data_IF_020284625059
#
_entry.id   IF_020284625059
#
_cell.length_a   1.000
_cell.length_b   1.000
_cell.length_c   1.000
_cell.angle_alpha   90.00
_cell.angle_beta   90.00
_cell.angle_gamma   90.00
#
_symmetry.space_group_name_H-M   'P 1'
#
loop_
_entity.id
_entity.type
_entity.pdbx_description
1 polymer ?
#
# COMPACT_ATOMS: atom_id res chain seq x y z
N UNK A 1 0.10 21.37 7.74
CA UNK A 1 0.07 20.99 6.40
C UNK A 1 -0.82 19.85 6.40
N UNK A 2 -1.53 19.93 5.40
CA UNK A 2 -2.49 18.98 5.25
C UNK A 2 -1.29 17.68 4.49
N UNK A 3 -1.85 16.37 4.78
CA UNK A 3 -0.88 15.27 4.48
C UNK A 3 -1.93 14.62 3.02
N UNK A 4 -0.88 14.15 2.14
CA UNK A 4 -1.58 13.97 0.66
C UNK A 4 -2.24 12.85 0.93
N UNK A 5 -2.85 12.42 0.52
CA UNK A 5 -3.01 10.65 0.60
C UNK A 5 -3.19 10.19 -0.76
N UNK A 6 -2.54 8.72 -0.89
CA UNK A 6 -2.84 7.89 -2.21
C UNK A 6 -3.57 6.59 -2.01
N UNK A 7 -3.87 6.45 -3.13
CA UNK A 7 -4.28 4.82 -3.58
C UNK A 7 -3.37 4.12 -4.57
N UNK A 8 -2.90 3.23 -4.29
CA UNK A 8 -2.21 2.41 -5.03
C UNK A 8 -2.72 1.09 -5.34
N UNK A 9 -2.69 1.38 -7.27
CA UNK A 9 -3.17 -0.18 -7.71
C UNK A 9 -2.20 -1.06 -8.51
N UNK A 10 -1.98 -2.14 -8.38
CA UNK A 10 -0.99 -3.39 -8.65
C UNK A 10 0.11 -2.91 -7.70
N UNK A 11 -0.26 -2.30 -6.47
CA UNK A 11 0.88 -2.17 -5.44
C UNK A 11 1.88 -3.71 -5.31
N UNK A 12 1.69 -4.52 -5.91
CA UNK A 12 2.58 -5.88 -5.14
C UNK A 12 3.38 -5.90 -4.30
N UNK A 13 4.63 -6.42 -3.97
CA UNK A 13 4.94 -5.93 -2.72
C UNK A 13 5.29 -4.40 -1.93
N UNK A 14 4.36 -3.46 -2.35
CA UNK A 14 4.75 -2.55 -1.49
C UNK A 14 5.77 -1.11 -1.76
N UNK A 15 6.71 -1.58 -2.78
CA UNK A 15 8.10 -0.79 -3.09
C UNK A 15 7.29 0.62 -3.14
N UNK A 16 6.44 1.33 -4.38
CA UNK A 16 6.08 2.63 -4.19
C UNK A 16 4.99 3.19 -2.95
N UNK A 17 4.16 2.40 -2.65
CA UNK A 17 3.74 2.82 -1.05
C UNK A 17 4.78 3.06 -0.34
N UNK A 18 6.29 2.28 0.02
CA UNK A 18 7.16 2.70 1.14
C UNK A 18 7.96 4.00 0.88
N UNK A 19 8.34 4.29 -0.96
CA UNK A 19 8.88 6.05 -0.95
C UNK A 19 7.61 6.51 -0.92
N UNK A 20 6.52 6.58 -0.93
CA UNK A 20 5.80 7.26 -0.58
C UNK A 20 5.56 8.39 0.80
N UNK A 21 5.34 7.05 1.78
CA UNK A 21 5.11 7.07 3.08
C UNK A 21 6.18 7.62 3.48
N UNK A 22 7.67 7.14 2.96
CA UNK A 22 8.94 8.26 3.40
C UNK A 22 8.98 9.57 2.95
N UNK A 23 8.27 10.20 1.48
CA UNK A 23 7.71 10.96 1.01
C UNK A 23 7.09 12.41 1.75
N UNK A 24 6.11 11.33 3.35
CA UNK A 24 5.53 12.10 3.84
C UNK A 24 3.30 12.26 3.52
N UNK A 25 3.44 11.24 2.20
CA UNK A 25 2.61 10.98 1.68
C UNK A 25 1.94 9.71 2.57
N UNK A 26 0.28 9.35 3.04
CA UNK A 26 -0.65 8.61 3.32
C UNK A 26 -0.97 7.59 2.60
N UNK A 27 -0.48 6.26 2.92
CA UNK A 27 -1.36 5.00 1.73
C UNK A 27 -2.61 4.86 2.72
N UNK A 28 -3.39 5.68 1.75
CA UNK A 28 -5.00 5.39 2.14
C UNK A 28 -5.46 3.53 1.63
N UNK A 29 -5.23 3.06 0.75
CA UNK A 29 -5.45 1.66 0.38
C UNK A 29 -4.11 1.11 -0.66
N UNK A 30 -3.78 0.05 -0.53
CA UNK A 30 -3.31 -0.85 -1.75
C UNK A 30 -3.81 -1.83 -1.71
N UNK A 31 -3.89 -1.85 -3.41
CA UNK A 31 -4.54 -2.90 -4.35
C UNK A 31 -3.91 -3.56 -5.20
N UNK A 32 -4.27 -4.96 -4.92
CA UNK A 32 -3.57 -5.89 -5.37
C UNK A 32 -3.90 -7.09 -5.59
N UNK A 33 -3.95 -7.69 -6.64
CA UNK A 33 -4.90 -9.12 -6.81
C UNK A 33 -3.79 -10.09 -6.62
N UNK A 34 -2.43 -10.31 -6.54
CA UNK A 34 -1.97 -11.40 -6.31
C UNK A 34 -1.44 -11.91 -4.82
N UNK A 35 -1.78 -12.95 -4.62
CA UNK A 35 -1.84 -13.54 -3.14
C UNK A 35 -0.57 -13.23 -2.20
N UNK A 36 0.51 -13.81 -2.58
CA UNK A 36 1.68 -13.72 -2.14
C UNK A 36 2.05 -11.90 -1.57
N UNK A 37 1.87 -11.47 -2.82
CA UNK A 37 2.18 -9.70 -2.78
C UNK A 37 0.80 -9.24 -1.43
N UNK A 38 -0.19 -9.48 -1.38
CA UNK A 38 -1.18 -8.77 -0.29
C UNK A 38 -0.64 -9.38 0.96
N UNK A 39 -0.34 -10.18 0.93
CA UNK A 39 0.42 -11.53 2.41
C UNK A 39 1.89 -10.86 2.83
N UNK A 40 2.55 -10.37 1.70
CA UNK A 40 3.83 -9.49 2.38
C UNK A 40 3.83 -7.99 2.19
N UNK A 41 2.51 -7.33 1.86
CA UNK A 41 2.28 -6.01 2.46
C UNK A 41 1.65 -5.88 3.66
N UNK A 42 0.52 -7.17 4.30
CA UNK A 42 0.02 -7.47 5.41
C UNK A 42 0.88 -8.13 6.78
N UNK A 43 1.84 -8.80 6.37
CA UNK A 43 3.29 -8.96 7.30
C UNK A 43 4.03 -7.60 7.49
N UNK A 44 4.26 -6.83 6.55
CA UNK A 44 5.19 -5.85 6.85
C UNK A 44 4.44 -4.75 7.24
N UNK A 45 3.24 -4.55 7.19
CA UNK A 45 2.48 -2.64 7.26
C UNK A 45 1.21 -3.21 7.51
N UNK A 46 1.08 -4.19 8.85
CA UNK A 46 -0.30 -4.68 9.70
C UNK A 46 -1.30 -3.47 9.68
N UNK A 47 -1.03 -2.48 9.39
CA UNK A 47 -1.36 -1.23 9.81
C UNK A 47 -2.09 -0.78 8.01
N UNK A 48 -2.09 -1.10 7.24
CA UNK A 48 -2.40 -1.12 6.39
C UNK A 48 -3.17 -1.02 5.56
N UNK A 49 -4.75 -0.63 4.95
CA UNK A 49 -5.50 -1.10 4.26
C UNK A 49 -5.00 -1.78 2.88
N UNK A 50 -4.95 -2.95 3.03
CA UNK A 50 -4.51 -3.90 1.95
C UNK A 50 -6.00 -5.02 1.25
N UNK A 51 -6.08 -4.14 -0.02
CA UNK A 51 -7.12 -4.57 -0.57
C UNK A 51 -7.13 -5.50 -1.87
N UNK A 52 -7.26 -6.95 -1.41
CA UNK A 52 -7.12 -7.89 -2.45
C UNK A 52 -8.42 -8.39 -3.51
N UNK A 53 -8.10 -7.14 -4.59
CA UNK A 53 -8.69 -7.29 -5.49
C UNK A 53 -8.46 -6.87 -6.93
N UNK A 54 -9.15 -7.25 -8.00
CA UNK A 54 -8.88 -6.83 -9.55
C UNK A 54 -9.38 -5.64 -9.99
#
# INVERSE_FOLDING_TARGET
MSKFTVVECCAGGGGQALGLEAAGFVNEAAIEIDTHCCTTLRLNRPQWNVLQED
#
